data_IF_485186649485
#
_entry.id   IF_485186649485
#
_cell.length_a   1.000
_cell.length_b   1.000
_cell.length_c   1.000
_cell.angle_alpha   90.00
_cell.angle_beta   90.00
_cell.angle_gamma   90.00
#
_symmetry.space_group_name_H-M   'P 1'
#
loop_
_entity.id
_entity.type
_entity.pdbx_description
1 polymer ?
#
# COMPACT_ATOMS: atom_id res chain seq x y z
N UNK A 1 3.60 7.71 -16.56
CA UNK A 1 3.66 8.91 -15.59
C UNK A 1 3.72 7.82 -14.22
N UNK A 2 5.04 8.49 -13.51
CA UNK A 2 5.34 7.20 -12.54
C UNK A 2 4.90 8.02 -11.17
N UNK A 3 3.83 6.96 -10.47
CA UNK A 3 3.32 7.12 -9.42
C UNK A 3 3.96 7.21 -7.99
N UNK A 4 5.45 7.40 -8.13
CA UNK A 4 6.36 7.20 -7.37
C UNK A 4 6.89 7.98 -6.18
N UNK A 5 6.24 8.13 -4.85
CA UNK A 5 6.40 9.34 -3.88
C UNK A 5 5.29 10.42 -4.03
N UNK A 6 3.74 10.00 -4.67
CA UNK A 6 2.47 10.57 -4.65
C UNK A 6 2.01 10.15 -2.87
N UNK A 7 2.18 8.98 -2.20
CA UNK A 7 2.09 8.94 -0.54
C UNK A 7 2.78 8.95 0.60
N UNK A 8 2.21 9.68 1.12
CA UNK A 8 3.39 9.66 2.67
C UNK A 8 2.27 9.62 3.61
N UNK A 9 2.99 9.24 4.85
CA UNK A 9 2.20 8.42 6.08
C UNK A 9 2.54 10.04 6.93
N UNK A 10 1.15 10.32 7.41
CA UNK A 10 1.37 11.41 8.27
C UNK A 10 1.64 11.26 9.75
N UNK A 11 1.43 10.01 10.13
CA UNK A 11 2.27 9.46 11.28
C UNK A 11 2.52 8.03 11.53
N UNK A 12 3.84 7.88 11.02
CA UNK A 12 4.73 6.73 10.74
C UNK A 12 4.26 5.38 11.74
N UNK A 13 4.44 6.50 13.13
CA UNK A 13 5.17 5.55 14.49
C UNK A 13 3.97 4.76 14.50
N UNK A 14 2.63 5.32 14.50
CA UNK A 14 1.53 4.95 14.54
C UNK A 14 1.20 3.07 13.62
N UNK A 15 1.89 3.04 12.44
CA UNK A 15 1.67 1.99 11.84
C UNK A 15 2.84 0.70 12.65
N UNK A 16 3.91 0.97 13.39
CA UNK A 16 5.19 0.05 13.45
C UNK A 16 3.95 -1.06 14.62
N UNK A 17 4.55 -2.28 14.05
CA UNK A 17 3.82 -3.47 14.67
C UNK A 17 2.96 -4.04 14.21
N UNK A 18 2.28 -2.63 13.35
CA UNK A 18 0.72 -3.43 12.82
C UNK A 18 0.63 -4.25 11.49
N UNK A 19 -0.39 -5.10 11.18
CA UNK A 19 -0.79 -5.62 10.09
C UNK A 19 -1.93 -4.57 9.55
N UNK A 20 -1.47 -4.51 7.94
CA UNK A 20 -2.66 -3.34 7.25
C UNK A 20 -2.79 -4.47 6.47
N UNK A 21 -4.46 -4.04 5.44
CA UNK A 21 -5.01 -4.67 4.97
C UNK A 21 -5.04 -3.44 3.88
N UNK A 22 -4.77 -3.50 2.45
CA UNK A 22 -5.19 -2.71 1.73
C UNK A 22 -6.51 -3.56 0.95
N UNK A 23 -7.56 -2.40 0.09
CA UNK A 23 -8.40 -3.05 -0.10
C UNK A 23 -8.73 -2.20 -1.26
N UNK A 24 -8.67 -2.64 -2.56
CA UNK A 24 -9.19 -1.63 -3.70
C UNK A 24 -10.40 -2.60 -4.12
N UNK A 25 -10.76 -1.93 -5.70
CA UNK A 25 -11.45 -2.74 -6.05
C UNK A 25 -11.84 -3.51 -7.79
N UNK A 26 -10.22 -2.93 -8.43
CA UNK A 26 -9.87 -3.96 -9.26
C UNK A 26 -8.37 -3.72 -9.55
N UNK A 27 -7.98 -4.87 -9.25
CA UNK A 27 -6.84 -4.83 -9.41
C UNK A 27 -6.15 -4.97 -10.95
N UNK A 28 -5.75 -3.95 -11.84
CA UNK A 28 -4.75 -4.19 -12.89
C UNK A 28 -3.66 -4.39 -12.80
N UNK A 29 -2.57 -3.06 -13.02
CA UNK A 29 -0.57 -3.31 -13.13
C UNK A 29 -0.71 -3.80 -11.68
N UNK A 30 -1.43 -2.99 -10.49
CA UNK A 30 -0.71 -3.04 -9.44
C UNK A 30 -0.12 -1.91 -8.96
N UNK A 31 -0.10 -0.65 -10.11
CA UNK A 31 0.51 0.34 -9.94
C UNK A 31 0.67 0.97 -8.35
N UNK A 32 -1.12 1.25 -8.30
CA UNK A 32 -1.73 1.92 -7.40
C UNK A 32 -1.31 1.50 -5.86
N UNK A 33 -1.55 0.11 -5.59
CA UNK A 33 -1.05 -0.99 -4.46
C UNK A 33 0.49 -0.87 -4.52
N UNK A 34 0.96 -0.88 -5.39
CA UNK A 34 2.28 -0.78 -4.62
C UNK A 34 2.94 0.89 -4.47
N UNK A 35 2.59 2.11 -5.29
CA UNK A 35 2.33 2.76 -4.85
C UNK A 35 2.06 3.23 -3.36
N UNK A 36 1.27 3.04 -3.05
CA UNK A 36 0.68 3.17 -1.20
C UNK A 36 1.54 1.93 -0.91
N UNK A 37 2.00 1.04 -0.97
CA UNK A 37 2.58 0.48 0.06
C UNK A 37 3.76 0.87 -0.18
N UNK A 38 4.39 1.39 -0.69
CA UNK A 38 5.82 1.92 -0.90
C UNK A 38 5.88 3.56 0.16
N UNK A 39 4.55 4.05 0.44
CA UNK A 39 4.91 4.65 1.87
C UNK A 39 4.84 4.14 2.98
N UNK A 40 5.21 3.32 3.30
CA UNK A 40 5.21 2.43 4.27
C UNK A 40 6.55 1.79 4.40
N UNK A 41 7.40 2.03 3.55
CA UNK A 41 9.05 1.17 3.60
C UNK A 41 9.41 1.72 4.64
N UNK A 42 9.83 2.66 5.18
CA UNK A 42 10.37 3.29 6.53
C UNK A 42 9.47 2.57 7.76
N UNK A 43 8.53 2.19 8.02
CA UNK A 43 7.74 1.93 9.13
C UNK A 43 7.79 0.54 9.90
N UNK A 44 8.44 0.29 11.06
CA UNK A 44 9.37 -0.93 11.48
C UNK A 44 8.42 -1.76 11.47
N UNK A 45 8.68 -2.97 11.56
CA UNK A 45 7.86 -4.35 11.57
C UNK A 45 6.52 -4.21 11.15
N UNK A 46 5.94 -3.34 10.15
CA UNK A 46 4.92 -3.31 9.20
C UNK A 46 4.66 -4.24 8.94
N UNK A 47 3.85 -4.96 8.91
CA UNK A 47 3.10 -6.04 7.60
C UNK A 47 1.87 -5.37 6.72
N UNK A 48 1.80 -6.13 5.30
CA UNK A 48 1.22 -5.28 4.50
C UNK A 48 0.82 -6.39 3.93
N UNK A 49 -0.89 -6.89 3.58
CA UNK A 49 -1.59 -7.67 3.01
C UNK A 49 -2.46 -6.46 1.44
N UNK A 50 -2.71 -6.76 0.78
CA UNK A 50 -3.96 -6.52 -0.13
C UNK A 50 -4.73 -7.50 -0.75
N UNK A 51 -6.09 -7.00 -0.65
CA UNK A 51 -7.68 -7.27 -1.22
C UNK A 51 -7.85 -7.20 -2.35
N UNK A 52 -8.32 -7.38 -3.44
CA UNK A 52 -9.11 -6.62 -4.51
C UNK A 52 -10.53 -7.62 -4.85
N UNK A 53 -11.54 -6.68 -5.34
CA UNK A 53 -12.66 -7.45 -5.56
C UNK A 53 -12.69 -8.26 -6.91
N UNK A 54 -11.58 -7.70 -7.98
CA UNK A 54 -11.72 -8.32 -9.15
C UNK A 54 -10.02 -8.02 -9.83
N UNK A 55 -9.54 -8.67 -10.66
CA UNK A 55 -8.20 -8.69 -11.66
C UNK A 55 -8.79 -8.68 -13.00
N UNK A 56 -8.11 -7.66 -13.36
CA UNK A 56 -7.96 -7.47 -14.88
C UNK A 56 -6.69 -7.61 -15.57
N UNK A 57 -7.05 -8.55 -16.71
CA UNK A 57 -5.80 -9.18 -17.64
C UNK A 57 -5.78 -7.82 -18.40
#
# INVERSE_FOLDING_TARGET
ENVEGIFSLQDSSFFSGKHILIIDDVLTTGATIMAYASAFREVENVRISAFTMAVSQ
#
